data_IF_904441560615
#
_entry.id   IF_904441560615
#
_cell.length_a   1.000
_cell.length_b   1.000
_cell.length_c   1.000
_cell.angle_alpha   90.00
_cell.angle_beta   90.00
_cell.angle_gamma   90.00
#
_symmetry.space_group_name_H-M   'P 1'
#
loop_
_entity.id
_entity.type
_entity.pdbx_description
1 polymer ?
#
# COMPACT_ATOMS: atom_id res chain seq x y z
N UNK A 1 -18.09 -6.96 -11.43
CA UNK A 1 -17.63 -7.82 -10.46
C UNK A 1 -16.43 -7.53 -10.11
N UNK A 2 -15.75 -7.48 -9.02
CA UNK A 2 -13.85 -7.49 -8.17
C UNK A 2 -14.14 -8.97 -8.20
N UNK A 3 -12.62 -9.30 -8.90
CA UNK A 3 -11.98 -10.42 -8.46
C UNK A 3 -11.52 -10.75 -7.45
N UNK A 4 -11.99 -11.87 -6.55
CA UNK A 4 -11.18 -11.42 -5.38
C UNK A 4 -10.69 -13.06 -5.73
N UNK A 5 -8.69 -13.19 -5.14
CA UNK A 5 -7.85 -13.87 -5.38
C UNK A 5 -7.84 -14.61 -4.02
N UNK A 6 -7.80 -14.03 -3.02
CA UNK A 6 -7.43 -14.23 -1.64
C UNK A 6 -8.26 -13.57 -0.58
N UNK A 7 -8.67 -14.38 0.56
CA UNK A 7 -9.25 -13.76 1.35
C UNK A 7 -8.65 -14.45 2.86
N UNK A 8 -8.67 -13.83 3.72
CA UNK A 8 -8.21 -14.03 5.07
C UNK A 8 -8.72 -13.25 5.98
N UNK A 9 -9.55 -13.89 6.54
CA UNK A 9 -9.95 -13.50 8.40
C UNK A 9 -9.03 -13.29 9.14
N UNK A 10 -8.71 -12.11 9.80
CA UNK A 10 -7.76 -12.52 10.70
C UNK A 10 -8.29 -11.38 12.17
N UNK A 11 -7.40 -11.62 13.14
CA UNK A 11 -8.10 -10.62 14.34
C UNK A 11 -9.07 -9.71 14.58
N UNK A 12 -8.22 -8.41 13.67
CA UNK A 12 -8.87 -7.33 13.56
C UNK A 12 -10.02 -6.85 12.62
N UNK A 13 -9.77 -7.95 11.49
CA UNK A 13 -10.30 -7.30 10.57
C UNK A 13 -10.11 -8.29 9.72
N UNK A 14 -9.78 -8.40 7.40
CA UNK A 14 -9.59 -8.99 6.27
C UNK A 14 -8.66 -8.72 5.83
N UNK A 15 -7.91 -9.41 5.19
CA UNK A 15 -6.83 -9.05 4.22
C UNK A 15 -7.19 -9.90 3.24
N UNK A 16 -7.59 -9.09 2.15
CA UNK A 16 -8.03 -9.62 0.70
C UNK A 16 -7.04 -9.16 -0.52
N UNK A 17 -6.62 -9.96 -1.51
CA UNK A 17 -6.01 -10.16 -3.07
C UNK A 17 -7.41 -9.86 -3.95
N UNK A 18 -7.34 -8.65 -4.36
CA UNK A 18 -8.32 -8.58 -5.47
C UNK A 18 -8.18 -7.89 -6.59
N UNK A 19 -8.77 -8.61 -7.96
CA UNK A 19 -8.61 -7.64 -9.40
C UNK A 19 -9.14 -6.48 -9.74
N UNK A 20 -8.44 -5.64 -10.41
CA UNK A 20 -8.60 -4.76 -11.12
C UNK A 20 -7.93 -3.18 -10.94
N UNK A 21 -8.23 -2.19 -10.99
CA UNK A 21 -7.82 -0.50 -11.29
C UNK A 21 -8.06 -0.47 -9.93
N UNK A 22 -6.90 0.32 -9.21
CA UNK A 22 -6.80 0.94 -7.96
C UNK A 22 -8.11 2.26 -7.61
N UNK A 23 -7.52 2.92 -8.42
CA UNK A 23 -8.49 4.45 -8.89
C UNK A 23 -10.07 4.12 -9.28
N UNK A 24 -10.37 2.99 -9.40
CA UNK A 24 -12.08 2.35 -10.11
C UNK A 24 -12.26 1.97 -8.20
N UNK A 25 -11.75 1.46 -7.47
CA UNK A 25 -12.26 0.95 -6.37
C UNK A 25 -12.75 2.06 -5.34
N UNK A 26 -13.40 1.14 -4.13
CA UNK A 26 -14.25 2.35 -3.10
C UNK A 26 -14.08 1.63 -1.77
N UNK A 27 -13.15 2.80 -1.27
CA UNK A 27 -12.65 2.34 0.35
C UNK A 27 -12.35 4.07 1.29
N UNK A 28 -12.34 3.92 2.47
CA UNK A 28 -12.08 5.13 2.94
C UNK A 28 -10.82 5.54 2.59
N UNK A 29 -9.74 4.99 2.37
CA UNK A 29 -8.38 5.33 2.26
C UNK A 29 -7.75 4.51 0.94
N UNK A 30 -7.57 5.22 -0.50
CA UNK A 30 -6.48 4.60 -1.21
C UNK A 30 -5.31 4.90 -1.03
N UNK A 31 -4.53 3.99 -1.13
CA UNK A 31 -3.05 3.90 -1.07
C UNK A 31 -2.19 4.43 -2.31
N UNK A 32 -1.23 5.07 -2.52
CA UNK A 32 -0.74 5.31 -3.79
C UNK A 32 1.01 5.20 -3.66
N UNK A 33 1.45 4.40 -4.48
CA UNK A 33 3.00 3.90 -4.17
C UNK A 33 3.70 5.02 -4.65
N UNK A 34 4.04 6.30 -4.20
CA UNK A 34 4.73 7.57 -4.55
C UNK A 34 6.24 7.53 -4.89
N UNK A 35 6.53 8.22 -5.29
CA UNK A 35 7.99 8.51 -5.09
C UNK A 35 8.34 9.71 -4.18
N UNK A 36 9.46 9.82 -4.08
CA UNK A 36 10.09 10.76 -2.89
C UNK A 36 9.99 12.21 -3.52
N UNK A 37 9.60 12.70 -4.71
CA UNK A 37 9.07 13.68 -4.94
C UNK A 37 7.76 14.09 -5.43
N UNK A 38 6.88 13.01 -5.09
CA UNK A 38 5.33 13.22 -5.42
C UNK A 38 5.23 13.39 -6.44
N UNK A 39 5.71 13.17 -7.56
CA UNK A 39 5.69 13.56 -8.75
C UNK A 39 4.60 13.22 -9.79
N UNK A 40 3.58 12.07 -9.26
CA UNK A 40 2.40 10.85 -9.63
C UNK A 40 2.78 11.30 -11.35
N UNK A 41 4.02 11.07 -11.94
CA UNK A 41 4.27 10.70 -13.17
C UNK A 41 4.46 8.95 -14.11
N UNK A 42 4.49 8.17 -12.87
CA UNK A 42 4.74 6.77 -13.51
C UNK A 42 3.94 5.64 -12.59
N UNK A 43 4.09 4.39 -13.22
CA UNK A 43 2.87 3.48 -12.79
C UNK A 43 1.63 3.91 -12.52
N UNK A 44 0.95 3.20 -11.07
CA UNK A 44 -0.14 3.48 -10.15
C UNK A 44 -0.35 4.97 -9.86
N UNK A 45 0.90 5.42 -9.25
CA UNK A 45 0.93 6.90 -8.87
C UNK A 45 -0.07 8.19 -10.00
N UNK A 46 0.63 7.62 -11.59
CA UNK A 46 0.41 8.36 -12.08
C UNK A 46 -1.45 8.02 -12.74
N UNK A 47 -1.98 7.02 -12.43
CA UNK A 47 -2.77 6.79 -12.85
C UNK A 47 -3.87 7.02 -11.63
N UNK A 48 -3.63 7.37 -10.26
CA UNK A 48 -4.42 8.06 -9.25
C UNK A 48 -4.51 9.86 -9.36
N UNK A 49 -2.79 10.34 -10.09
CA UNK A 49 -2.78 11.83 -9.83
C UNK A 49 -3.62 11.77 -10.90
N UNK A 50 -4.03 11.16 -12.23
CA UNK A 50 -4.46 11.72 -13.36
C UNK A 50 -6.08 11.64 -13.08
N UNK A 51 -6.54 10.40 -12.05
CA UNK A 51 -7.84 10.41 -11.47
C UNK A 51 -8.36 11.57 -10.83
N UNK A 52 -7.59 11.71 -9.59
CA UNK A 52 -7.89 12.86 -8.70
C UNK A 52 -7.64 14.24 -9.04
N UNK A 53 -7.26 14.60 -10.24
CA UNK A 53 -6.99 16.17 -11.09
C UNK A 53 -6.18 16.87 -10.66
N UNK A 54 -6.09 18.38 -11.31
CA UNK A 54 -5.11 18.90 -11.22
C UNK A 54 -4.43 19.50 -9.49
N UNK A 55 -5.28 19.49 -8.45
CA UNK A 55 -5.53 19.70 -7.66
C UNK A 55 -4.31 19.02 -6.45
N UNK A 56 -4.85 17.60 -6.71
CA UNK A 56 -3.86 16.72 -6.25
C UNK A 56 -2.31 17.28 -6.73
N UNK A 57 -2.23 17.62 -7.75
CA UNK A 57 -0.33 17.82 -7.99
C UNK A 57 -0.41 18.94 -7.78
N UNK A 58 -1.06 20.40 -7.60
CA UNK A 58 -1.16 21.36 -6.73
C UNK A 58 -0.73 20.93 -5.17
N UNK A 59 -1.24 20.85 -4.49
CA UNK A 59 -1.11 20.03 -2.86
C UNK A 59 0.12 19.12 -3.08
N UNK A 60 0.75 18.39 -4.22
CA UNK A 60 1.72 17.59 -3.84
C UNK A 60 3.65 19.05 -4.42
N UNK A 61 2.72 19.55 -4.85
CA UNK A 61 3.79 20.94 -5.34
C UNK A 61 3.84 21.81 -4.22
N UNK A 62 3.17 22.06 -3.41
CA UNK A 62 2.89 23.01 -1.91
C UNK A 62 3.83 21.94 -0.86
N UNK A 63 3.24 20.77 -0.38
CA UNK A 63 4.13 19.64 0.22
C UNK A 63 5.58 19.87 -0.53
N UNK A 64 6.10 19.99 -1.29
CA UNK A 64 7.57 20.03 -2.41
C UNK A 64 8.11 21.38 -2.25
N UNK A 65 7.62 22.45 -2.02
CA UNK A 65 7.58 23.86 -1.59
C UNK A 65 8.53 24.14 -0.09
N UNK A 66 7.75 23.30 0.76
CA UNK A 66 7.77 23.61 2.15
C UNK A 66 8.66 22.44 2.61
N UNK A 67 9.05 21.14 2.02
CA UNK A 67 9.46 20.46 2.32
C UNK A 67 11.24 21.13 1.92
N UNK A 68 11.46 21.52 1.03
CA UNK A 68 12.87 22.44 0.42
C UNK A 68 13.06 23.67 1.23
N UNK A 69 12.28 24.02 2.42
CA UNK A 69 12.70 25.25 3.37
C UNK A 69 13.55 24.28 4.28
N UNK A 70 13.29 22.81 4.31
CA UNK A 70 14.19 22.12 5.46
C UNK A 70 15.27 21.35 4.83
N UNK A 71 15.32 21.41 3.50
CA UNK A 71 16.38 20.59 2.73
C UNK A 71 16.06 19.48 2.69
N UNK A 72 14.69 18.84 2.86
CA UNK A 72 14.34 17.16 2.94
C UNK A 72 13.90 17.42 1.82
N UNK A 73 13.53 16.19 1.05
CA UNK A 73 12.70 15.52 -0.12
C UNK A 73 11.24 15.29 0.51
N UNK A 74 10.49 16.16 -0.74
CA UNK A 74 8.92 15.88 -0.16
C UNK A 74 8.32 15.18 0.12
N UNK A 75 8.72 13.81 0.10
CA UNK A 75 7.97 12.68 1.05
C UNK A 75 10.13 11.92 1.28
N UNK A 76 10.28 12.00 2.44
CA UNK A 76 11.52 10.27 2.96
C UNK A 76 11.08 9.15 2.31
N UNK A 77 11.97 8.18 1.92
CA UNK A 77 11.69 6.73 1.94
C UNK A 77 11.22 6.88 3.06
N UNK A 78 10.40 5.16 2.87
CA UNK A 78 9.44 5.07 4.35
C UNK A 78 8.61 5.38 4.78
N UNK A 79 8.84 7.33 4.30
CA UNK A 79 7.65 8.39 5.21
C UNK A 79 6.72 7.96 3.94
N UNK A 80 4.67 8.94 4.21
CA UNK A 80 4.15 8.79 4.07
C UNK A 80 2.99 10.21 3.80
N UNK A 81 2.41 10.86 3.08
CA UNK A 81 1.80 12.44 3.69
C UNK A 81 0.09 11.92 3.02
N UNK A 82 -0.87 12.45 3.53
CA UNK A 82 -2.20 12.31 3.46
C UNK A 82 -2.57 14.01 2.46
N UNK A 83 -3.70 12.89 1.55
CA UNK A 83 -4.19 14.11 0.90
C UNK A 83 -5.75 13.96 0.89
N UNK A 84 -6.64 15.07 0.26
CA UNK A 84 -7.66 14.96 0.17
C UNK A 84 -8.15 13.70 -1.17
N UNK A 85 -9.27 13.52 -1.75
CA UNK A 85 -9.13 12.74 -2.77
C UNK A 85 -9.59 13.44 -3.84
N UNK A 86 -10.11 14.65 -3.93
CA UNK A 86 -10.06 15.49 -4.82
C UNK A 86 -11.33 14.89 -6.03
N UNK A 87 -11.27 15.03 -7.28
CA UNK A 87 -12.51 14.07 -8.20
C UNK A 87 -12.80 12.74 -7.65
N UNK A 88 -11.43 12.22 -6.80
CA UNK A 88 -12.11 10.88 -6.39
C UNK A 88 -13.09 10.74 -5.36
N UNK A 89 -13.33 11.97 -4.26
CA UNK A 89 -14.20 11.91 -3.41
C UNK A 89 -15.54 11.22 -3.17
N UNK A 90 -16.04 10.92 -4.55
CA UNK A 90 -17.08 9.29 -4.29
C UNK A 90 -16.78 8.58 -3.85
N UNK A 91 -15.21 7.94 -3.98
CA UNK A 91 -14.69 7.21 -4.08
C UNK A 91 -13.74 6.74 -2.60
N UNK A 92 -13.14 7.80 -2.57
CA UNK A 92 -12.58 7.41 -0.94
C UNK A 92 -12.21 8.48 -0.51
N UNK A 93 -12.19 9.07 0.72
CA UNK A 93 -11.91 9.74 1.75
C UNK A 93 -11.05 10.40 1.54
N UNK A 94 -9.89 9.63 1.84
CA UNK A 94 -8.39 10.21 1.80
C UNK A 94 -7.64 9.12 0.46
N UNK A 95 -6.40 9.93 -0.02
CA UNK A 95 -5.43 9.31 -0.55
C UNK A 95 -3.95 9.28 0.49
N UNK A 96 -3.35 8.40 0.45
CA UNK A 96 -2.05 8.53 1.42
C UNK A 96 -1.02 7.78 0.31
N UNK A 97 0.24 9.03 0.01
CA UNK A 97 1.24 8.80 -0.54
C UNK A 97 1.85 8.30 0.35
N UNK A 98 2.49 6.88 0.11
CA UNK A 98 3.60 6.15 0.20
C UNK A 98 5.04 5.76 -0.69
N UNK A 99 5.84 6.38 0.16
CA UNK A 99 7.08 6.28 -0.74
C UNK A 99 8.19 4.71 -0.09
N UNK A 100 7.81 3.64 -0.67
CA UNK A 100 8.58 2.52 -0.29
C UNK A 100 9.58 2.54 -0.93
N UNK A 101 10.88 1.25 -0.78
CA UNK A 101 12.14 1.41 -0.91
C UNK A 101 12.12 1.16 -2.82
N UNK A 102 13.11 2.02 -3.48
CA UNK A 102 13.07 2.07 -5.20
C UNK A 102 14.30 0.44 -5.24
N UNK A 103 14.05 -0.25 -5.85
CA UNK A 103 15.19 -1.43 -5.90
C UNK A 103 15.40 -1.57 -7.24
N UNK A 104 15.44 -0.91 -8.43
CA UNK A 104 16.13 -0.46 -9.23
C UNK A 104 17.81 -0.70 -9.85
N UNK A 105 18.23 0.26 -8.36
CA UNK A 105 19.54 0.14 -7.94
C UNK A 105 20.34 -0.84 -7.33
N UNK A 106 21.49 -1.61 -7.90
CA UNK A 106 21.96 -2.33 -6.90
C UNK A 106 22.46 -2.43 -5.82
N UNK A 107 22.70 -3.32 -5.29
CA UNK A 107 23.64 -3.65 -3.80
C UNK A 107 22.53 -2.91 -2.68
N UNK A 108 21.62 -3.27 -2.53
CA UNK A 108 20.43 -2.72 -1.80
C UNK A 108 19.61 -3.69 -0.95
N UNK A 109 20.24 -4.73 -1.34
CA UNK A 109 19.52 -6.12 -0.78
C UNK A 109 19.21 -6.00 0.64
N UNK A 110 19.83 -5.79 1.77
CA UNK A 110 19.62 -5.48 2.67
C UNK A 110 19.11 -4.66 3.18
N UNK A 111 19.51 -3.71 2.96
CA UNK A 111 18.13 -2.21 2.96
C UNK A 111 16.89 -2.29 2.77
N UNK A 112 16.59 -2.72 1.65
CA UNK A 112 15.17 -2.54 1.27
C UNK A 112 14.43 -3.66 2.31
N UNK A 113 14.79 -4.85 2.34
CA UNK A 113 14.49 -6.03 3.67
C UNK A 113 13.75 -4.93 4.71
N UNK A 114 14.51 -4.11 5.60
CA UNK A 114 13.98 -3.42 6.52
C UNK A 114 13.13 -1.99 5.96
N UNK A 115 13.64 -1.21 4.54
CA UNK A 115 12.68 -0.99 4.51
C UNK A 115 11.32 -0.67 4.00
N UNK A 116 10.78 -1.77 3.92
CA UNK A 116 9.35 -2.50 3.23
C UNK A 116 8.83 -2.44 4.46
N UNK A 117 9.51 -3.35 5.22
CA UNK A 117 8.16 -3.15 6.22
C UNK A 117 8.21 -2.01 7.59
N UNK A 118 9.49 -1.28 7.44
CA UNK A 118 9.26 0.45 7.68
C UNK A 118 8.18 1.17 6.99
N UNK A 119 7.92 1.45 5.83
CA UNK A 119 6.98 1.58 5.09
C UNK A 119 5.81 1.58 5.77
N UNK A 120 5.40 0.15 5.98
CA UNK A 120 3.94 -0.75 6.35
C UNK A 120 3.70 -0.02 7.47
N UNK A 121 5.02 -0.13 8.89
CA UNK A 121 4.84 0.30 9.90
C UNK A 121 4.28 1.77 9.97
N UNK A 122 5.18 2.46 9.35
CA UNK A 122 4.72 4.26 9.32
C UNK A 122 3.20 4.66 8.39
N UNK A 123 2.99 3.42 7.95
CA UNK A 123 1.98 4.03 6.80
C UNK A 123 0.62 3.59 7.79
N UNK A 124 0.54 2.35 8.58
CA UNK A 124 -0.62 1.96 9.77
C UNK A 124 -0.39 2.58 10.87
N UNK A 125 0.70 3.57 11.60
CA UNK A 125 0.76 4.50 12.24
C UNK A 125 -0.08 6.13 12.35
N UNK A 126 0.13 6.09 10.78
CA UNK A 126 -0.67 7.31 9.89
C UNK A 126 -2.28 6.96 10.19
N UNK A 127 -2.40 5.65 9.76
CA UNK A 127 -3.76 5.33 9.56
C UNK A 127 -4.51 5.35 10.90
N UNK A 128 -3.79 4.54 12.22
CA UNK A 128 -4.22 4.40 13.52
C UNK A 128 -4.77 6.05 13.68
N UNK A 129 -4.11 7.13 13.40
CA UNK A 129 -4.14 8.75 13.76
C UNK A 129 -5.07 9.07 13.35
N UNK A 130 -5.98 8.63 11.81
CA UNK A 130 -7.28 8.83 11.18
C UNK A 130 -8.24 8.77 11.49
N UNK A 131 -9.56 9.31 12.37
CA UNK A 131 -10.99 9.10 12.18
C UNK A 131 -11.80 8.61 11.39
N UNK A 132 -12.54 7.42 11.91
CA UNK A 132 -13.53 7.14 10.94
C UNK A 132 -12.64 5.94 9.64
N UNK A 133 -11.51 5.77 9.73
CA UNK A 133 -10.93 5.22 8.48
C UNK A 133 -11.32 3.39 9.22
N UNK A 134 -11.70 2.83 8.49
CA UNK A 134 -12.09 1.37 8.44
C UNK A 134 -11.34 0.38 7.26
N UNK A 135 -11.34 1.29 5.85
CA UNK A 135 -11.83 0.33 4.87
C UNK A 135 -10.33 1.16 4.21
N UNK A 136 -9.45 0.17 3.59
CA UNK A 136 -7.87 0.63 2.84
C UNK A 136 -8.07 -0.52 1.41
N UNK A 137 -7.97 0.30 0.82
CA UNK A 137 -7.38 -0.36 -0.72
C UNK A 137 -5.57 0.21 -1.35
N UNK A 138 -5.14 -0.83 -1.61
CA UNK A 138 -3.43 -0.51 -2.01
C UNK A 138 -3.21 -1.44 -2.93
N UNK A 139 -2.44 -0.84 -3.67
CA UNK A 139 -1.28 -1.80 -4.85
C UNK A 139 -0.24 -2.67 -3.69
N UNK A 140 0.23 -3.56 -4.31
CA UNK A 140 1.57 -4.16 -3.71
C UNK A 140 2.59 -3.32 -3.78
N UNK A 141 3.42 -2.69 -2.55
CA UNK A 141 4.03 -1.52 -2.07
C UNK A 141 6.06 -1.99 -3.11
N UNK A 142 6.34 -0.89 -3.56
CA UNK A 142 7.68 -1.12 -4.36
C UNK A 142 7.29 -1.97 -5.55
N UNK A 143 6.53 -3.27 -5.72
CA UNK A 143 6.49 -4.41 -6.70
C UNK A 143 6.63 -4.22 -8.00
N UNK A 144 5.69 -2.52 -8.39
CA UNK A 144 5.55 -2.59 -9.54
C UNK A 144 6.97 -1.79 -10.32
N UNK A 145 6.64 -0.74 -10.52
CA UNK A 145 8.55 0.57 -10.90
C UNK A 145 9.48 0.68 -10.28
N UNK A 146 9.40 0.09 -8.63
CA UNK A 146 10.07 0.31 -8.56
C UNK A 146 10.90 -1.56 -8.16
N UNK A 147 10.51 -1.97 -8.78
CA UNK A 147 10.77 -3.52 -9.20
C UNK A 147 11.60 -4.35 -8.13
N UNK A 148 10.74 -4.17 -6.76
CA UNK A 148 11.19 -5.21 -5.54
C UNK A 148 11.00 -6.69 -5.79
N UNK A 149 11.74 -7.63 -5.76
CA UNK A 149 11.84 -8.88 -6.18
C UNK A 149 10.31 -9.48 -5.67
N UNK A 150 9.36 -10.35 -6.72
CA UNK A 150 7.51 -10.36 -6.36
C UNK A 150 7.89 -11.58 -5.17
N UNK A 151 8.67 -12.52 -5.21
CA UNK A 151 8.36 -14.01 -4.06
C UNK A 151 8.61 -13.00 -2.54
N UNK A 152 9.86 -12.17 -2.50
CA UNK A 152 10.63 -11.67 -1.23
C UNK A 152 9.06 -10.66 -0.81
N UNK A 153 9.02 -9.44 -1.60
CA UNK A 153 8.03 -8.43 -1.69
C UNK A 153 7.04 -9.05 -1.35
N UNK A 154 6.68 -10.07 -1.65
CA UNK A 154 4.84 -10.83 -1.33
C UNK A 154 4.97 -10.95 0.11
N UNK A 155 6.20 -11.64 0.67
CA UNK A 155 6.76 -12.57 1.69
C UNK A 155 6.36 -11.10 2.68
N UNK A 156 7.31 -10.71 2.66
CA UNK A 156 7.22 -9.34 3.68
C UNK A 156 5.75 -8.44 3.88
N UNK A 157 4.95 -8.59 2.66
CA UNK A 157 3.83 -7.68 2.50
C UNK A 157 2.93 -8.41 3.55
N UNK A 158 2.93 -10.08 3.14
CA UNK A 158 2.40 -10.89 4.14
C UNK A 158 2.61 -10.69 5.22
N UNK A 159 3.61 -10.86 5.99
CA UNK A 159 4.25 -10.67 7.14
C UNK A 159 4.04 -9.77 8.09
N UNK A 160 3.90 -8.50 7.22
CA UNK A 160 3.77 -7.13 8.00
C UNK A 160 2.03 -7.17 8.08
N UNK A 161 1.64 -7.42 6.92
CA UNK A 161 0.02 -7.38 7.03
C UNK A 161 -1.09 -8.21 8.07
N UNK A 162 -0.07 -9.42 8.13
CA UNK A 162 -0.49 -10.25 9.16
C UNK A 162 0.04 -9.76 10.45
N UNK A 163 1.09 -9.43 10.62
CA UNK A 163 1.44 -8.94 12.05
C UNK A 163 0.70 -7.89 12.53
N UNK A 164 0.24 -7.44 11.62
CA UNK A 164 -0.71 -5.63 11.82
C UNK A 164 -1.73 -6.29 12.68
N UNK A 165 -2.55 -6.72 11.53
CA UNK A 165 -3.76 -7.62 11.38
C UNK A 165 -4.11 -8.51 12.80
N UNK A 166 -3.31 -8.94 12.79
CA UNK A 166 -3.10 -10.29 13.80
C UNK A 166 -2.64 -10.24 15.32
N UNK A 167 -1.80 -8.82 15.18
CA UNK A 167 -1.49 -8.44 16.06
C UNK A 167 -2.28 -7.99 17.59
N UNK A 168 -1.62 -7.58 18.34
CA UNK A 168 -2.32 -7.75 20.23
C UNK A 168 -2.97 -6.32 19.90
N UNK A 169 -2.29 -5.18 19.21
CA UNK A 169 -3.29 -4.10 19.07
C UNK A 169 -4.44 -3.83 17.96
N UNK A 170 -5.55 -3.19 18.07
CA UNK A 170 -6.27 -2.95 16.85
C UNK A 170 -5.72 -2.18 16.28
N UNK A 171 -5.71 -1.81 15.41
CA UNK A 171 -5.13 -1.05 13.70
C UNK A 171 -5.78 -0.20 13.89
N UNK A 172 -7.14 -0.57 13.77
CA UNK A 172 -8.33 1.15 13.85
C UNK A 172 -8.96 0.11 12.72
N UNK A 173 -8.74 -0.58 11.56
CA UNK A 173 -8.82 -1.06 10.30
C UNK A 173 -9.93 -2.32 10.23
N UNK A 174 -10.71 -2.39 9.42
CA UNK A 174 -11.31 -4.05 9.37
C UNK A 174 -11.52 -4.66 7.89
N UNK A 175 -10.85 -3.66 6.89
CA UNK A 175 -10.66 -4.14 5.48
C UNK A 175 -9.52 -3.69 5.15
N UNK A 176 -8.54 -4.62 4.87
CA UNK A 176 -7.26 -3.80 3.63
C UNK A 176 -7.47 -4.99 2.46
N UNK A 177 -7.17 -4.64 1.48
CA UNK A 177 -7.63 -5.02 0.06
C UNK A 177 -6.46 -4.66 -0.85
N UNK A 178 -5.39 -6.15 -1.01
CA UNK A 178 -4.38 -5.85 -2.14
C UNK A 178 -5.42 -5.52 -3.58
N UNK A 179 -4.35 -4.55 -4.20
CA UNK A 179 -6.00 -4.29 -6.00
C UNK A 179 -4.51 -5.12 -6.88
N UNK A 180 -4.71 -5.87 -7.42
CA UNK A 180 -3.33 -6.11 -8.33
C UNK A 180 -3.93 -6.12 -9.77
N UNK A 181 -3.21 -6.20 -10.85
CA UNK A 181 -3.80 -6.86 -12.32
C UNK A 181 -2.40 -8.13 -12.60
N UNK A 182 -1.45 -8.02 -11.61
CA UNK A 182 -0.49 -8.77 -12.28
C UNK A 182 -0.21 -10.18 -12.04
N UNK A 183 -0.61 -11.22 -12.65
CA UNK A 183 -0.83 -12.64 -12.21
C UNK A 183 0.05 -13.00 -11.32
N UNK A 184 1.67 -12.22 -11.60
CA UNK A 184 3.06 -12.70 -10.92
C UNK A 184 2.78 -12.36 -9.64
N UNK A 185 2.00 -11.70 -8.93
CA UNK A 185 1.98 -11.03 -7.74
C UNK A 185 1.24 -12.41 -6.97
N UNK A 186 -0.09 -12.28 -7.49
CA UNK A 186 -1.08 -13.16 -7.05
C UNK A 186 -0.34 -14.37 -7.40
N UNK A 187 0.59 -15.22 -7.77
CA UNK A 187 0.72 -16.10 -7.89
C UNK A 187 2.08 -16.33 -6.48
N UNK A 188 2.78 -15.88 -6.37
CA UNK A 188 3.54 -15.35 -5.34
C UNK A 188 3.00 -15.04 -4.25
N UNK A 189 1.76 -14.26 -3.81
CA UNK A 189 1.22 -14.32 -2.74
C UNK A 189 0.54 -15.62 -2.31
N UNK A 190 -0.07 -16.60 -3.18
CA UNK A 190 -0.70 -17.99 -2.57
C UNK A 190 0.43 -18.93 -2.19
N UNK A 191 1.69 -18.99 -2.86
CA UNK A 191 2.77 -19.47 -2.90
C UNK A 191 3.55 -19.25 -1.46
N UNK A 192 3.46 -18.24 -1.26
CA UNK A 192 4.55 -17.92 0.39
C UNK A 192 3.39 -18.06 0.71
N UNK A 193 1.93 -18.15 0.72
CA UNK A 193 1.12 -17.89 2.31
C UNK A 193 1.05 -19.77 2.43
N UNK A 194 0.85 -20.65 0.91
CA UNK A 194 0.69 -22.08 1.06
C UNK A 194 1.59 -22.22 2.44
N UNK A 195 3.24 -21.71 2.18
CA UNK A 195 4.82 -22.15 2.53
C UNK A 195 4.83 -21.90 3.64
N UNK A 196 3.69 -21.03 4.20
CA UNK A 196 3.66 -20.27 5.37
C UNK A 196 2.65 -20.69 6.12
N UNK A 197 1.56 -21.62 6.15
CA UNK A 197 0.71 -22.23 6.28
C UNK A 197 0.29 -22.58 7.44
N UNK A 198 1.72 -23.73 7.71
CA UNK A 198 2.27 -23.64 9.03
C UNK A 198 2.42 -23.16 10.48
N UNK A 199 2.91 -21.96 9.72
CA UNK A 199 3.67 -20.77 11.26
C UNK A 199 1.85 -19.87 11.09
N UNK A 200 1.11 -20.23 10.76
CA UNK A 200 0.40 -18.75 10.41
C UNK A 200 -1.43 -19.80 11.23
N UNK A 201 -1.43 -19.33 12.25
CA UNK A 201 -2.92 -20.07 13.35
C UNK A 201 -3.91 -20.09 12.14
N UNK A 202 -4.29 -21.08 11.92
CA UNK A 202 -5.68 -22.04 10.90
C UNK A 202 -6.49 -20.49 11.12
N UNK A 203 -6.93 -19.99 10.02
CA UNK A 203 -8.19 -19.42 9.57
C UNK A 203 -8.71 -19.65 8.17
N UNK A 204 -10.11 -19.98 7.69
CA UNK A 204 -10.31 -20.08 6.55
C UNK A 204 -9.83 -18.85 5.66
N UNK A 205 -9.48 -19.65 4.63
CA UNK A 205 -8.87 -19.00 3.10
C UNK A 205 -9.82 -20.06 2.04
N UNK A 206 -10.10 -18.79 1.39
CA UNK A 206 -11.10 -18.81 0.23
C UNK A 206 -9.81 -18.71 -0.89
N UNK A 207 -9.39 -19.56 -1.57
CA UNK A 207 -8.77 -18.83 -2.77
C UNK A 207 -9.62 -19.50 -3.69
N UNK A 208 -10.04 -19.21 -5.09
CA UNK A 208 -10.58 -19.52 -6.41
C UNK A 208 -9.36 -19.30 -7.40
#
# INVERSE_FOLDING_TARGET
>A
MVQLYMARTCRWGVLRVIGGDLHLQEADVVITPANNRLSGREGIDAQIHNAAGEELREFCREVSVEQRKSNLPPCPVTSNVVSKPYNLEKRFKHIIHVVSPDCRRPNQDEARRQLLPEAYHNLFTTIKGMKGVKTVVAPPLSMGVFAYPHREGARLTLECLLGILDGEEDPGIKEYNIVVKERNFINNMRTVYRESEDQLPGVDITMD
#
